data_IF_703006833990
#
_entry.id   IF_703006833990
#
_cell.length_a   1.000
_cell.length_b   1.000
_cell.length_c   1.000
_cell.angle_alpha   90.00
_cell.angle_beta   90.00
_cell.angle_gamma   90.00
#
_symmetry.space_group_name_H-M   'P 1'
#
loop_
_entity.id
_entity.type
_entity.pdbx_description
1 polymer ?
#
# COMPACT_ATOMS: atom_id res chain seq x y z
N UNK A 1 38.76 -6.36 -39.72
CA UNK A 1 37.29 -6.09 -39.59
C UNK A 1 36.26 -7.10 -38.69
N UNK A 2 36.83 -7.58 -37.55
CA UNK A 2 36.69 -8.73 -36.13
C UNK A 2 36.33 -7.96 -35.21
N UNK A 3 36.66 -6.46 -34.71
CA UNK A 3 36.30 -6.23 -33.47
C UNK A 3 35.03 -5.28 -33.60
N UNK A 4 34.12 -5.48 -34.45
CA UNK A 4 32.75 -4.57 -34.10
C UNK A 4 32.00 -5.32 -33.89
N UNK A 5 31.87 -7.34 -33.83
CA UNK A 5 30.62 -7.73 -33.70
C UNK A 5 30.51 -8.37 -32.12
N UNK A 6 31.61 -8.09 -31.33
CA UNK A 6 31.57 -8.18 -29.79
C UNK A 6 30.80 -7.21 -28.63
N UNK A 7 30.58 -6.12 -29.76
CA UNK A 7 30.12 -5.24 -29.07
C UNK A 7 28.31 -5.06 -29.46
N UNK A 8 27.57 -5.44 -30.21
CA UNK A 8 26.52 -5.79 -30.91
C UNK A 8 26.21 -6.70 -29.54
N UNK A 9 26.57 -7.98 -29.52
CA UNK A 9 26.06 -9.05 -28.53
C UNK A 9 25.92 -8.75 -26.78
N UNK A 10 26.58 -7.75 -26.35
CA UNK A 10 26.61 -6.59 -25.06
C UNK A 10 25.67 -5.94 -24.97
N UNK A 11 25.18 -5.70 -25.85
CA UNK A 11 23.98 -4.48 -25.93
C UNK A 11 22.76 -5.10 -25.83
N UNK A 12 22.74 -6.71 -27.08
CA UNK A 12 21.56 -7.71 -26.90
C UNK A 12 21.09 -8.32 -25.67
N UNK A 13 22.21 -8.41 -24.49
CA UNK A 13 22.47 -9.07 -23.55
C UNK A 13 21.83 -8.03 -22.08
N UNK A 14 22.15 -6.69 -22.28
CA UNK A 14 21.79 -6.03 -21.21
C UNK A 14 20.01 -5.44 -21.62
N UNK A 15 19.52 -5.67 -23.06
CA UNK A 15 18.49 -5.12 -22.87
C UNK A 15 17.47 -6.35 -22.58
N UNK A 16 18.03 -7.58 -21.67
CA UNK A 16 17.36 -8.82 -21.57
C UNK A 16 17.06 -8.26 -20.45
N UNK A 17 17.99 -7.91 -19.61
CA UNK A 17 18.16 -7.87 -18.32
C UNK A 17 17.21 -7.03 -17.66
N UNK A 18 16.50 -5.93 -18.43
CA UNK A 18 15.50 -5.02 -18.23
C UNK A 18 14.25 -5.13 -17.92
N UNK A 19 14.05 -6.70 -18.10
CA UNK A 19 12.39 -7.12 -18.89
C UNK A 19 11.77 -7.50 -17.47
N UNK A 20 12.47 -7.81 -16.06
CA UNK A 20 11.82 -8.10 -14.72
C UNK A 20 11.14 -6.69 -13.98
N UNK A 21 10.25 -6.14 -14.90
CA UNK A 21 10.03 -4.81 -13.72
C UNK A 21 9.48 -5.46 -12.23
N UNK A 22 10.25 -5.00 -11.65
CA UNK A 22 10.31 -4.84 -10.24
C UNK A 22 8.87 -3.89 -9.65
N UNK A 23 7.68 -4.92 -9.28
CA UNK A 23 6.29 -4.60 -8.68
C UNK A 23 6.48 -4.48 -7.27
N UNK A 24 5.47 -3.07 -7.02
CA UNK A 24 5.33 -3.13 -5.54
C UNK A 24 4.00 -3.94 -5.14
N UNK A 25 3.13 -3.95 -4.41
CA UNK A 25 1.87 -4.92 -4.95
C UNK A 25 1.69 -5.19 -6.41
N UNK A 26 2.01 -6.14 -7.05
CA UNK A 26 1.50 -6.26 -8.47
C UNK A 26 0.08 -5.69 -8.64
N UNK A 27 0.18 -4.89 -9.49
CA UNK A 27 -0.97 -3.93 -10.07
C UNK A 27 -2.11 -5.08 -10.28
N UNK A 28 -2.18 -6.20 -9.89
CA UNK A 28 -2.81 -7.40 -9.96
C UNK A 28 -3.81 -6.75 -8.44
N UNK A 29 -3.08 -6.69 -7.05
CA UNK A 29 -3.11 -6.43 -6.02
C UNK A 29 -3.51 -5.42 -5.93
N UNK A 30 -3.22 -4.25 -6.29
CA UNK A 30 -4.17 -2.71 -6.23
C UNK A 30 -5.50 -2.57 -6.89
N UNK A 31 -5.82 -3.77 -7.96
CA UNK A 31 -6.65 -3.74 -8.96
C UNK A 31 -7.74 -4.39 -7.72
N UNK A 32 -7.88 -5.32 -7.39
CA UNK A 32 -8.10 -6.22 -6.13
C UNK A 32 -8.30 -5.56 -4.82
N UNK A 33 -7.67 -4.70 -4.50
CA UNK A 33 -8.00 -3.98 -3.11
C UNK A 33 -8.92 -3.06 -3.41
N UNK A 34 -8.95 -2.14 -4.71
CA UNK A 34 -9.37 -1.11 -5.15
C UNK A 34 -11.07 -1.86 -5.18
N UNK A 35 -11.56 -2.99 -5.98
CA UNK A 35 -12.63 -3.66 -6.32
C UNK A 35 -12.99 -4.24 -5.19
N UNK A 36 -12.26 -4.42 -4.24
CA UNK A 36 -13.00 -5.05 -2.74
C UNK A 36 -13.22 -4.05 -1.83
N UNK A 37 -12.41 -2.41 -1.71
CA UNK A 37 -13.43 -1.75 -0.84
C UNK A 37 -14.88 -1.45 -1.68
N UNK A 38 -14.84 -1.22 -2.91
CA UNK A 38 -15.95 -0.74 -3.67
C UNK A 38 -17.34 -1.27 -3.52
N UNK A 39 -17.03 -2.87 -3.41
CA UNK A 39 -17.84 -3.70 -3.40
C UNK A 39 -18.38 -4.22 -1.51
N UNK A 40 -17.52 -4.15 -0.60
CA UNK A 40 -17.39 -3.51 0.87
C UNK A 40 -18.42 -2.84 1.16
N UNK A 41 -17.87 -1.59 0.56
CA UNK A 41 -18.44 0.10 0.23
C UNK A 41 -20.13 -0.02 0.25
N UNK A 42 -20.11 -0.95 -0.96
CA UNK A 42 -21.89 -1.24 -1.52
C UNK A 42 -22.99 -1.69 -0.20
N UNK A 43 -21.87 -3.25 0.55
CA UNK A 43 -22.48 -3.76 1.69
C UNK A 43 -22.91 -2.83 3.05
N UNK A 44 -21.89 -2.05 2.83
CA UNK A 44 -21.86 -1.37 4.48
C UNK A 44 -22.72 -0.04 4.08
N UNK A 45 -23.58 0.07 2.50
CA UNK A 45 -24.80 1.02 2.40
C UNK A 45 -25.73 0.62 3.09
N UNK A 46 -25.87 -0.87 2.62
CA UNK A 46 -27.17 -1.64 3.04
C UNK A 46 -27.13 -2.03 4.47
N UNK A 47 -26.32 -1.92 4.98
CA UNK A 47 -26.06 -1.76 6.50
C UNK A 47 -26.39 -0.56 6.88
N UNK A 48 -26.11 0.31 6.91
CA UNK A 48 -26.18 1.87 7.34
C UNK A 48 -27.52 2.83 7.00
N UNK A 49 -28.32 1.72 5.87
CA UNK A 49 -29.59 2.19 5.67
C UNK A 49 -30.30 1.04 5.31
N UNK A 50 -30.73 0.66 6.65
CA UNK A 50 -31.41 -0.99 6.60
C UNK A 50 -33.13 -0.41 6.14
N UNK A 51 -33.54 0.81 5.16
CA UNK A 51 -34.67 0.71 4.92
C UNK A 51 -35.26 0.64 3.59
N UNK A 52 -35.03 0.75 2.74
CA UNK A 52 -34.60 -0.13 1.41
C UNK A 52 -34.39 -1.33 1.21
N UNK A 53 -36.08 -2.14 0.41
CA UNK A 53 -36.01 -3.23 -0.05
C UNK A 53 -35.28 -3.29 -1.15
N UNK A 54 -34.27 -3.28 -1.48
CA UNK A 54 -33.28 -3.75 -2.79
C UNK A 54 -32.94 -4.88 -2.57
N UNK A 55 -33.82 -5.85 -3.51
CA UNK A 55 -33.28 -7.05 -4.09
C UNK A 55 -31.17 -7.49 -4.17
N UNK A 56 -30.62 -8.12 -3.43
CA UNK A 56 -29.26 -8.25 -3.10
C UNK A 56 -28.61 -8.87 -4.65
N UNK A 57 -29.35 -9.08 -5.84
CA UNK A 57 -29.07 -9.85 -6.79
C UNK A 57 -28.62 -8.51 -8.10
N UNK A 58 -29.25 -7.19 -7.65
CA UNK A 58 -29.10 -6.13 -8.79
C UNK A 58 -27.60 -5.20 -8.40
N UNK A 59 -27.11 -5.70 -7.10
CA UNK A 59 -25.62 -4.69 -6.60
C UNK A 59 -24.35 -4.65 -7.20
N UNK A 60 -24.85 -5.54 -8.55
CA UNK A 60 -23.20 -5.28 -9.64
C UNK A 60 -23.89 -4.89 -10.56
N UNK A 61 -24.80 -4.15 -10.95
CA UNK A 61 -25.34 -3.23 -12.12
C UNK A 61 -25.55 -2.26 -11.78
N UNK A 62 -25.36 -1.60 -10.28
CA UNK A 62 -25.66 -0.22 -9.71
C UNK A 62 -24.97 -0.25 -8.27
N UNK A 63 -24.09 0.48 -8.43
CA UNK A 63 -23.46 0.80 -6.55
C UNK A 63 -24.24 1.71 -6.38
N UNK A 64 -25.35 1.21 -5.02
CA UNK A 64 -26.09 2.12 -4.22
C UNK A 64 -24.80 2.89 -3.36
N UNK A 65 -25.56 3.98 -3.31
CA UNK A 65 -24.64 5.07 -2.36
C UNK A 65 -23.80 6.32 -2.97
N UNK A 66 -22.71 6.70 -1.85
CA UNK A 66 -21.79 7.89 -2.40
C UNK A 66 -20.90 7.27 -3.74
N UNK A 67 -21.14 6.45 -4.15
CA UNK A 67 -20.07 5.65 -5.10
C UNK A 67 -21.17 5.09 -6.43
N UNK A 68 -22.33 5.12 -5.75
CA UNK A 68 -23.39 4.85 -7.03
C UNK A 68 -23.62 6.03 -8.08
N UNK A 69 -22.64 6.91 -8.19
CA UNK A 69 -22.77 7.84 -9.24
C UNK A 69 -21.38 7.53 -9.63
N UNK A 70 -21.00 6.51 -9.51
CA UNK A 70 -19.51 6.84 -10.40
C UNK A 70 -20.14 5.38 -11.57
N UNK A 71 -20.26 5.59 -12.48
CA UNK A 71 -20.76 4.55 -14.16
C UNK A 71 -19.49 3.16 -13.66
N UNK A 72 -20.46 2.26 -13.97
CA UNK A 72 -18.54 0.99 -14.65
C UNK A 72 -17.12 1.93 -15.67
N UNK A 73 -17.70 2.19 -16.10
CA UNK A 73 -16.87 3.59 -16.78
C UNK A 73 -15.51 4.44 -15.84
N UNK A 74 -16.69 5.00 -15.35
CA UNK A 74 -15.75 5.93 -14.24
C UNK A 74 -14.79 5.27 -13.18
N UNK A 75 -15.08 3.80 -12.84
CA UNK A 75 -14.55 3.03 -12.13
C UNK A 75 -13.12 2.79 -12.56
N UNK A 76 -13.47 2.44 -14.22
CA UNK A 76 -12.10 1.59 -14.86
C UNK A 76 -10.98 2.53 -15.27
N UNK A 77 -11.63 3.80 -15.02
CA UNK A 77 -10.61 4.73 -14.77
C UNK A 77 -10.05 5.07 -14.01
N UNK A 78 -10.88 4.95 -12.33
CA UNK A 78 -9.86 4.75 -11.00
C UNK A 78 -8.90 3.70 -11.18
N UNK A 79 -9.31 2.81 -11.67
CA UNK A 79 -8.58 1.12 -11.56
C UNK A 79 -7.44 1.09 -12.36
N UNK A 80 -7.61 2.09 -13.74
CA UNK A 80 -6.78 1.95 -14.48
C UNK A 80 -5.07 2.88 -14.02
N UNK A 81 -5.61 3.92 -13.41
CA UNK A 81 -4.99 5.03 -12.89
C UNK A 81 -4.32 4.53 -11.59
N UNK A 82 -4.98 3.63 -10.97
CA UNK A 82 -4.37 3.30 -9.61
C UNK A 82 -3.15 2.21 -10.31
N UNK A 83 -3.62 1.49 -11.21
CA UNK A 83 -2.63 0.53 -11.22
C UNK A 83 -1.19 0.84 -12.40
N UNK A 84 -1.82 1.69 -12.83
CA UNK A 84 -0.43 2.43 -13.89
C UNK A 84 0.45 3.28 -13.01
N UNK A 85 0.09 3.39 -11.98
CA UNK A 85 0.99 4.03 -10.90
C UNK A 85 1.69 3.11 -9.98
N UNK A 86 1.29 1.90 -9.62
CA UNK A 86 1.71 0.75 -9.40
C UNK A 86 3.10 0.34 -10.15
N UNK A 87 2.71 -0.14 -11.64
CA UNK A 87 3.69 -0.10 -12.60
C UNK A 87 5.19 0.79 -13.01
N UNK A 88 4.97 2.12 -12.51
CA UNK A 88 5.47 3.04 -12.99
C UNK A 88 6.96 3.05 -12.61
N UNK A 89 7.05 2.45 -11.29
CA UNK A 89 8.48 2.94 -10.16
C UNK A 89 9.13 2.40 -9.98
N UNK A 90 10.42 1.40 -10.76
CA UNK A 90 11.37 0.72 -10.84
C UNK A 90 12.10 1.29 -10.01
N UNK A 91 12.75 2.40 -10.92
CA UNK A 91 13.70 3.43 -10.32
C UNK A 91 13.39 4.23 -8.85
N UNK A 92 11.90 4.46 -8.54
CA UNK A 92 11.55 5.26 -7.23
C UNK A 92 12.18 4.38 -6.34
N UNK A 93 11.35 3.13 -6.41
CA UNK A 93 11.86 1.74 -5.55
C UNK A 93 13.21 1.81 -4.67
N UNK A 94 14.07 2.09 -5.44
CA UNK A 94 15.83 1.98 -5.91
C UNK A 94 16.00 3.36 -4.78
N UNK A 95 15.16 4.17 -4.77
CA UNK A 95 15.93 5.92 -4.21
C UNK A 95 14.79 6.22 -3.31
N UNK A 96 15.35 6.41 -2.07
CA UNK A 96 14.30 7.51 -1.05
C UNK A 96 12.76 7.59 -1.05
N UNK A 97 12.42 8.38 -2.67
CA UNK A 97 11.29 8.64 -2.76
C UNK A 97 9.95 8.01 -2.81
N UNK A 98 10.04 6.58 -2.95
CA UNK A 98 8.72 5.63 -2.89
C UNK A 98 8.20 5.27 -1.96
N UNK A 99 8.88 5.88 -0.64
CA UNK A 99 8.10 5.36 0.31
C UNK A 99 7.63 7.09 1.77
N UNK A 100 6.37 6.54 2.30
CA UNK A 100 5.81 7.47 3.71
C UNK A 100 6.94 8.02 4.11
N UNK A 101 7.31 9.26 4.24
CA UNK A 101 8.20 10.06 5.00
C UNK A 101 7.50 10.24 6.54
N UNK A 102 7.64 10.15 7.61
CA UNK A 102 6.65 10.00 8.84
C UNK A 102 7.46 11.43 9.44
N UNK A 103 8.91 11.49 9.62
CA UNK A 103 9.58 13.00 10.34
C UNK A 103 9.56 14.01 9.01
N UNK A 104 9.00 14.14 7.88
CA UNK A 104 9.75 15.38 6.78
C UNK A 104 8.17 16.11 6.45
N UNK A 105 8.01 17.07 7.13
CA UNK A 105 7.59 18.23 7.00
C UNK A 105 7.91 19.08 5.68
N UNK A 106 9.63 18.57 5.46
CA UNK A 106 10.56 19.21 4.88
C UNK A 106 10.20 18.73 3.55
N UNK A 107 10.03 20.37 2.72
CA UNK A 107 10.05 20.33 1.45
C UNK A 107 11.70 20.41 0.66
N UNK A 108 12.41 19.84 1.07
CA UNK A 108 13.75 19.50 0.40
C UNK A 108 14.01 18.70 -0.60
N UNK A 109 14.06 18.94 -2.27
CA UNK A 109 13.92 18.53 -3.36
C UNK A 109 15.34 17.39 -3.50
N UNK A 110 15.49 16.46 -3.66
CA UNK A 110 16.88 15.92 -3.80
C UNK A 110 17.89 16.53 -4.60
N UNK A 111 16.87 16.98 -5.77
CA UNK A 111 17.78 17.86 -7.14
C UNK A 111 17.49 18.84 -7.48
N UNK A 112 16.72 19.75 -6.57
CA UNK A 112 16.40 21.15 -6.86
C UNK A 112 15.46 21.12 -8.34
N UNK A 113 14.74 20.09 -9.14
CA UNK A 113 14.42 20.78 -10.44
C UNK A 113 13.18 19.35 -10.15
N UNK A 114 12.71 18.20 -9.87
CA UNK A 114 12.22 17.07 -9.53
C UNK A 114 11.96 16.68 -8.10
N UNK A 115 10.70 17.02 -7.57
CA UNK A 115 10.25 16.45 -6.25
C UNK A 115 9.49 15.55 -6.42
N UNK A 116 10.10 14.34 -6.26
CA UNK A 116 9.95 12.36 -6.63
C UNK A 116 9.26 11.95 -5.34
N UNK A 117 9.51 13.01 -4.38
CA UNK A 117 9.01 12.67 -2.54
C UNK A 117 7.66 12.01 -2.91
N UNK A 118 7.60 10.64 -2.01
CA UNK A 118 6.42 10.00 -1.93
C UNK A 118 5.27 11.30 -1.44
N UNK A 119 5.67 11.88 -0.34
CA UNK A 119 4.97 13.00 0.34
C UNK A 119 4.00 14.22 -0.36
N UNK A 120 5.38 14.41 -1.53
CA UNK A 120 5.00 15.62 -2.26
C UNK A 120 4.78 15.45 -4.00
N UNK A 121 4.31 14.05 -3.98
CA UNK A 121 3.57 13.62 -5.16
C UNK A 121 2.28 13.05 -5.07
N UNK A 122 2.12 12.66 -3.73
CA UNK A 122 0.98 12.37 -3.13
C UNK A 122 -0.23 14.05 -2.83
N UNK A 123 0.62 15.10 -2.75
CA UNK A 123 -0.11 16.51 -2.49
C UNK A 123 -0.31 16.78 -4.05
N UNK A 124 0.76 16.81 -4.95
CA UNK A 124 0.15 17.14 -5.88
C UNK A 124 -0.68 16.71 -7.17
N UNK A 125 -0.92 15.35 -6.68
CA UNK A 125 -2.07 14.40 -6.92
C UNK A 125 -3.35 14.97 -6.74
N UNK A 126 -2.70 15.00 -4.91
CA UNK A 126 -4.43 15.35 -4.68
C UNK A 126 -5.21 16.77 -4.70
N UNK A 127 -3.78 17.80 -4.95
CA UNK A 127 -4.49 19.19 -5.61
C UNK A 127 -5.07 18.82 -7.48
N UNK A 128 -4.40 17.88 -8.18
CA UNK A 128 -4.82 17.82 -9.37
C UNK A 128 -6.75 17.47 -9.20
N UNK A 129 -6.61 16.12 -8.31
CA UNK A 129 -8.01 15.83 -7.91
C UNK A 129 -9.07 16.87 -7.34
N UNK A 130 -8.52 17.70 -6.75
CA UNK A 130 -9.38 18.87 -6.60
C UNK A 130 -9.65 19.96 -7.31
N UNK A 131 -8.74 20.29 -8.02
CA UNK A 131 -8.60 21.23 -9.26
C UNK A 131 -8.57 20.98 -10.70
N UNK A 132 -8.66 19.91 -10.88
CA UNK A 132 -8.82 19.59 -12.04
C UNK A 132 -9.94 19.68 -13.10
N UNK A 133 -10.30 20.57 -14.01
CA UNK A 133 -12.20 20.94 -14.55
C UNK A 133 -12.49 19.90 -15.42
N UNK A 134 -12.09 18.97 -15.69
CA UNK A 134 -12.48 17.47 -16.44
C UNK A 134 -12.32 16.33 -15.84
N UNK A 135 -13.91 16.06 -15.26
CA UNK A 135 -14.20 14.60 -14.72
C UNK A 135 -13.45 13.54 -14.88
N UNK A 136 -12.60 13.16 -15.84
CA UNK A 136 -12.13 12.38 -15.84
C UNK A 136 -10.45 12.40 -15.78
N UNK A 137 -9.99 13.69 -15.66
CA UNK A 137 -8.32 13.88 -14.76
C UNK A 137 -8.67 13.69 -13.25
N UNK A 138 -9.94 14.56 -12.55
CA UNK A 138 -10.21 13.60 -11.25
C UNK A 138 -10.24 12.42 -11.32
N UNK A 139 -11.15 11.51 -12.21
CA UNK A 139 -11.41 10.17 -11.71
C UNK A 139 -9.32 9.32 -11.72
N UNK A 140 -8.81 9.73 -13.09
CA UNK A 140 -7.39 9.46 -12.94
C UNK A 140 -6.91 9.80 -11.92
N UNK A 141 -6.80 11.34 -11.59
CA UNK A 141 -6.25 11.63 -10.30
C UNK A 141 -6.50 11.12 -8.71
N UNK A 142 -7.27 10.31 -8.52
CA UNK A 142 -8.54 9.85 -7.79
C UNK A 142 -7.74 7.88 -7.35
N UNK A 143 -7.52 7.54 -8.56
CA UNK A 143 -6.82 6.24 -8.76
C UNK A 143 -5.40 6.70 -8.28
N UNK A 144 -4.47 7.53 -8.64
CA UNK A 144 -3.50 7.69 -8.10
C UNK A 144 -3.18 7.54 -6.69
N UNK A 145 -4.58 8.62 -5.90
CA UNK A 145 -4.28 9.20 -4.30
C UNK A 145 -4.93 7.44 -3.99
N UNK A 146 -5.56 6.24 -4.44
CA UNK A 146 -5.99 5.22 -3.94
C UNK A 146 -4.41 4.35 -4.21
N UNK A 147 -3.80 4.31 -5.05
CA UNK A 147 -2.80 3.93 -4.80
C UNK A 147 -1.62 4.13 -3.84
N UNK A 148 -1.19 5.69 -3.10
CA UNK A 148 -0.62 5.73 -2.39
C UNK A 148 -1.31 5.21 -1.35
N UNK A 149 -2.55 5.34 -0.69
CA UNK A 149 -3.09 4.59 0.32
C UNK A 149 -2.77 3.39 0.60
N UNK A 150 -2.97 2.21 -0.75
CA UNK A 150 -2.61 0.73 -0.10
C UNK A 150 -1.01 0.86 -0.42
N UNK A 151 -0.41 1.77 -1.07
CA UNK A 151 0.85 1.40 -0.66
C UNK A 151 1.51 1.29 0.96
N UNK A 152 0.87 2.83 1.66
CA UNK A 152 1.16 3.00 3.26
C UNK A 152 0.50 1.80 4.53
N UNK A 153 -0.35 0.78 3.41
CA UNK A 153 -0.39 -0.09 4.27
C UNK A 153 0.51 -1.46 4.16
N UNK A 154 1.53 -1.67 3.56
CA UNK A 154 2.51 -2.07 3.40
C UNK A 154 3.60 -1.55 4.00
N UNK A 155 4.33 -2.81 4.42
CA UNK A 155 5.48 -2.43 5.92
C UNK A 155 6.86 -1.76 4.99
N UNK A 156 7.01 -2.31 3.88
CA UNK A 156 8.09 -1.86 3.13
C UNK A 156 8.17 -0.23 3.19
N UNK A 157 6.85 0.43 2.73
CA UNK A 157 6.04 1.70 2.41
C UNK A 157 6.45 2.28 3.02
N UNK A 158 6.11 2.15 4.76
CA UNK A 158 6.53 2.60 5.98
C UNK A 158 7.46 2.66 6.62
N UNK A 159 8.16 1.64 6.66
CA UNK A 159 9.74 1.02 6.89
C UNK A 159 10.76 1.04 5.76
N UNK A 160 11.31 2.05 4.72
CA UNK A 160 11.49 1.97 3.59
C UNK A 160 13.09 0.82 4.02
N UNK A 161 12.69 -0.36 3.32
CA UNK A 161 14.24 -1.38 3.36
C UNK A 161 14.97 -1.31 2.31
N UNK A 162 16.39 -1.18 2.42
CA UNK A 162 17.26 -1.28 1.34
C UNK A 162 17.51 -2.53 1.16
N UNK A 163 17.09 -3.85 -0.21
CA UNK A 163 17.26 -4.83 -0.22
C UNK A 163 18.53 -4.65 -0.89
N UNK A 164 19.76 -4.18 -0.63
CA UNK A 164 21.20 -3.93 -1.76
C UNK A 164 21.96 -4.35 -0.77
N UNK A 165 22.36 -5.57 -0.56
CA UNK A 165 23.35 -6.23 -0.93
C UNK A 165 24.07 -6.51 -1.96
N UNK A 166 24.89 -5.59 -2.75
CA UNK A 166 24.75 -5.77 -4.64
C UNK A 166 25.10 -7.04 -4.92
N UNK A 167 25.07 -8.04 -4.32
CA UNK A 167 24.95 -9.64 -4.90
C UNK A 167 23.59 -10.39 -4.85
N UNK A 168 22.40 -9.73 -3.88
CA UNK A 168 21.30 -9.96 -3.94
C UNK A 168 20.45 -9.19 -3.82
N UNK A 169 20.16 -8.47 -4.63
CA UNK A 169 19.22 -7.59 -4.89
C UNK A 169 17.66 -8.20 -5.26
N UNK A 170 16.49 -8.40 -4.00
CA UNK A 170 15.85 -8.88 -4.01
C UNK A 170 15.04 -7.46 -4.45
N UNK A 171 14.40 -7.06 -5.46
CA UNK A 171 13.99 -5.84 -6.11
C UNK A 171 11.82 -5.69 -5.43
N UNK A 172 11.85 -6.70 -4.87
CA UNK A 172 10.43 -7.03 -4.13
C UNK A 172 10.27 -7.43 -3.24
N UNK A 173 9.68 -6.99 -1.72
CA UNK A 173 9.44 -7.44 -0.63
C UNK A 173 8.39 -8.65 -1.11
N UNK A 174 8.73 -9.71 0.17
CA UNK A 174 7.87 -11.06 -0.22
C UNK A 174 6.38 -10.27 0.39
N UNK A 175 6.53 -9.74 1.14
CA UNK A 175 5.12 -9.27 1.31
C UNK A 175 4.07 -8.54 0.60
N UNK A 176 4.76 -8.08 0.02
CA UNK A 176 4.14 -7.17 -1.85
C UNK A 176 3.10 -8.21 -2.62
N UNK A 177 3.92 -9.66 -2.52
CA UNK A 177 3.13 -11.04 -3.39
C UNK A 177 2.09 -11.68 -2.17
N UNK A 178 1.57 -11.14 -0.99
CA UNK A 178 1.09 -12.50 0.04
C UNK A 178 -0.48 -11.85 -0.58
N UNK A 179 -0.98 -13.35 -0.54
CA UNK A 179 -3.01 -12.72 -1.26
C UNK A 179 -3.72 -12.28 -0.37
N UNK A 180 -4.91 -12.23 -0.40
CA UNK A 180 -5.79 -11.00 0.14
C UNK A 180 -6.63 -12.46 0.75
N UNK A 181 -6.93 -12.66 1.96
CA UNK A 181 -8.13 -13.20 2.32
C UNK A 181 -9.93 -12.61 2.13
N UNK A 182 -10.38 -12.37 0.54
CA UNK A 182 -11.05 -12.30 0.40
C UNK A 182 -12.71 -12.73 1.61
N UNK A 183 -12.26 -14.21 1.45
CA UNK A 183 -13.46 -14.54 2.38
C UNK A 183 -13.34 -14.20 3.59
N UNK A 184 -12.45 -14.13 4.29
CA UNK A 184 -12.38 -13.37 5.87
C UNK A 184 -12.67 -12.22 5.70
N UNK A 185 -11.94 -11.51 5.07
CA UNK A 185 -13.11 -9.80 4.75
C UNK A 185 -14.23 -9.67 4.45
N UNK A 186 -14.63 -10.56 3.69
CA UNK A 186 -16.59 -10.90 3.60
C UNK A 186 -17.05 -11.37 4.92
N UNK A 187 -16.52 -11.89 5.67
CA UNK A 187 -16.79 -12.49 6.73
C UNK A 187 -17.28 -11.58 8.05
N UNK A 188 -16.19 -10.49 7.98
CA UNK A 188 -16.04 -9.56 9.05
C UNK A 188 -16.32 -8.28 8.66
N UNK A 189 -17.74 -7.92 7.69
CA UNK A 189 -17.95 -7.24 6.65
C UNK A 189 -18.48 -5.83 7.98
N UNK A 190 -19.11 -6.45 8.88
CA UNK A 190 -19.69 -6.06 10.20
C UNK A 190 -18.93 -4.94 10.56
N UNK A 191 -18.06 -5.58 11.22
CA UNK A 191 -16.77 -4.77 12.00
C UNK A 191 -15.84 -3.65 10.61
N UNK A 192 -15.95 -4.11 9.92
CA UNK A 192 -15.48 -2.83 8.67
C UNK A 192 -16.38 -1.94 8.57
N UNK A 193 -17.65 -2.43 8.54
CA UNK A 193 -18.49 -1.08 7.98
C UNK A 193 -18.44 -0.28 9.35
N UNK A 194 -18.70 -0.60 10.31
CA UNK A 194 -18.31 0.10 11.82
C UNK A 194 -17.14 0.44 11.81
N UNK A 195 -16.42 0.38 10.96
CA UNK A 195 -15.12 0.86 11.55
C UNK A 195 -14.32 2.48 11.31
N UNK A 196 -15.08 1.82 9.41
CA UNK A 196 -15.09 2.74 8.22
C UNK A 196 -16.33 4.09 9.04
N UNK A 197 -17.21 3.90 9.83
CA UNK A 197 -18.30 4.80 9.67
C UNK A 197 -17.61 5.70 11.57
N UNK A 198 -17.03 4.99 12.35
CA UNK A 198 -15.90 5.37 12.93
C UNK A 198 -15.02 6.80 12.91
N UNK A 199 -14.41 5.94 11.81
CA UNK A 199 -13.41 6.52 11.79
C UNK A 199 -13.48 8.09 10.07
N UNK A 200 -14.65 7.78 9.62
CA UNK A 200 -15.58 8.98 9.16
C UNK A 200 -16.14 10.18 9.50
N UNK A 201 -15.91 10.12 11.28
CA UNK A 201 -16.64 11.27 11.90
C UNK A 201 -16.01 11.98 12.20
N UNK A 202 -14.46 11.20 12.46
CA UNK A 202 -13.12 11.89 12.65
C UNK A 202 -12.50 12.91 12.01
N UNK A 203 -13.11 13.11 10.28
CA UNK A 203 -12.90 14.01 9.70
C UNK A 203 -13.78 14.64 9.13
N UNK A 204 -14.89 14.63 10.04
CA UNK A 204 -16.12 16.18 10.19
C UNK A 204 -15.41 16.97 10.41
N UNK A 205 -16.13 18.12 9.34
CA UNK A 205 -15.76 19.21 9.50
C UNK A 205 -14.72 19.96 9.52
N UNK A 206 -13.88 18.97 8.54
CA UNK A 206 -12.53 18.87 7.54
C UNK A 206 -12.48 19.41 6.27
N UNK A 207 -11.54 20.63 5.54
CA UNK A 207 -11.71 19.95 4.47
C UNK A 207 -10.98 18.75 3.70
N UNK A 208 -11.83 17.99 2.66
CA UNK A 208 -11.50 16.89 1.66
C UNK A 208 -9.72 16.56 1.57
N UNK A 209 -9.61 17.55 1.49
CA UNK A 209 -7.98 17.08 0.69
C UNK A 209 -6.86 17.36 2.45
N UNK A 210 -7.01 17.97 3.18
CA UNK A 210 -6.59 17.87 4.74
C UNK A 210 -7.35 16.20 5.24
N UNK A 211 -8.61 15.80 4.97
CA UNK A 211 -8.50 14.60 5.54
C UNK A 211 -8.00 13.52 4.32
N UNK A 212 -7.74 13.64 3.29
CA UNK A 212 -7.20 12.54 2.57
C UNK A 212 -5.61 12.83 3.01
N UNK A 213 -4.98 13.53 3.42
CA UNK A 213 -3.39 13.61 3.82
C UNK A 213 -3.82 13.05 5.33
N UNK A 214 -4.56 13.65 6.20
CA UNK A 214 -4.49 12.98 7.40
C UNK A 214 -4.66 11.22 7.58
N UNK A 215 -6.20 11.05 6.64
CA UNK A 215 -6.19 9.17 6.24
C UNK A 215 -4.64 8.59 6.07
N UNK A 216 -3.71 9.09 4.69
CA UNK A 216 -2.73 8.63 4.71
C UNK A 216 -1.42 8.41 6.07
N UNK A 217 -1.41 9.52 6.66
CA UNK A 217 -0.54 9.35 7.60
C UNK A 217 -1.11 8.89 8.69
N UNK A 218 -2.99 8.35 9.19
CA UNK A 218 -2.86 7.43 10.21
C UNK A 218 -3.01 5.94 9.47
N UNK A 219 -2.89 5.76 8.38
CA UNK A 219 -2.64 4.63 7.77
C UNK A 219 -1.69 3.98 8.04
N UNK A 220 -0.31 5.11 7.52
CA UNK A 220 0.86 4.91 7.19
C UNK A 220 1.11 4.52 9.21
N UNK A 221 0.78 5.19 10.56
CA UNK A 221 1.29 5.11 11.91
C UNK A 221 0.71 3.83 11.98
N UNK A 222 -0.08 2.77 11.70
CA UNK A 222 -0.97 1.88 12.07
C UNK A 222 -0.04 0.68 11.53
N UNK A 223 0.38 1.18 10.07
CA UNK A 223 1.40 0.19 9.98
C UNK A 223 2.62 0.34 10.65
N UNK A 224 3.19 1.38 10.43
CA UNK A 224 4.25 1.08 11.69
C UNK A 224 4.03 0.83 13.12
N UNK A 225 3.21 1.23 13.73
CA UNK A 225 2.94 0.29 14.69
C UNK A 225 2.70 -1.27 14.76
N UNK A 226 1.98 -1.71 13.53
CA UNK A 226 1.77 -3.39 13.29
C UNK A 226 3.66 -3.84 13.15
N UNK A 227 4.14 -3.44 12.69
CA UNK A 227 5.80 -3.75 12.85
C UNK A 227 6.32 -3.57 13.59
N UNK A 228 6.51 -2.99 14.31
CA UNK A 228 6.50 -2.54 15.78
C UNK A 228 5.87 -3.41 16.73
N UNK A 229 5.06 -4.30 16.56
CA UNK A 229 4.39 -4.92 17.50
C UNK A 229 4.69 -6.24 17.54
N UNK A 230 4.42 -7.16 18.64
CA UNK A 230 5.16 -8.58 18.68
C UNK A 230 4.57 -9.13 18.15
N UNK A 231 5.22 -10.42 17.73
CA UNK A 231 4.94 -11.48 16.99
C UNK A 231 4.63 -12.31 18.40
N UNK A 232 3.32 -12.86 18.03
CA UNK A 232 2.40 -13.59 18.94
C UNK A 232 3.06 -15.04 19.60
N UNK A 233 3.48 -14.88 20.76
CA UNK A 233 3.98 -15.99 21.34
C UNK A 233 5.92 -16.51 21.25
N UNK A 234 6.16 -15.56 20.36
CA UNK A 234 7.67 -15.26 20.37
C UNK A 234 8.24 -14.12 20.73
N UNK A 235 9.27 -13.72 21.56
CA UNK A 235 10.53 -12.86 21.93
C UNK A 235 10.32 -12.00 21.27
N UNK A 236 10.02 -12.12 19.78
CA UNK A 236 10.35 -11.14 18.64
C UNK A 236 9.40 -9.95 18.14
N UNK A 237 9.58 -8.87 17.24
CA UNK A 237 8.85 -8.12 17.07
C UNK A 237 8.83 -8.52 15.32
N UNK A 238 7.88 -8.13 14.64
CA UNK A 238 7.83 -7.90 13.10
C UNK A 238 8.60 -7.05 12.73
N UNK A 239 9.07 -6.15 13.55
CA UNK A 239 11.00 -5.50 13.09
C UNK A 239 12.18 -6.68 12.66
N UNK A 240 11.84 -7.92 13.27
CA UNK A 240 12.48 -8.84 12.44
C UNK A 240 12.71 -8.72 11.04
N UNK A 241 11.82 -8.93 10.64
CA UNK A 241 11.53 -8.66 9.11
C UNK A 241 11.96 -7.10 8.52
N UNK A 242 11.65 -6.17 8.64
CA UNK A 242 11.25 -4.54 8.49
C UNK A 242 12.02 -4.07 9.82
N UNK A 243 13.18 -3.98 9.90
CA UNK A 243 13.65 -2.85 10.75
C UNK A 243 13.92 -1.55 10.74
N UNK A 244 13.07 -0.49 11.18
CA UNK A 244 13.41 0.86 11.41
C UNK A 244 14.83 0.89 11.24
N UNK A 245 15.51 2.56 11.10
CA UNK A 245 16.70 2.76 10.89
C UNK A 245 16.54 3.25 12.61
N UNK A 246 17.76 3.38 13.43
CA UNK A 246 17.69 3.44 14.37
C UNK A 246 18.23 4.97 14.92
N UNK A 247 19.20 5.61 13.12
CA UNK A 247 19.98 7.11 13.53
C UNK A 247 19.14 7.81 12.90
N UNK A 248 17.68 7.43 12.46
CA UNK A 248 17.04 8.47 11.59
C UNK A 248 15.28 7.78 11.49
N UNK A 249 14.76 7.84 12.67
CA UNK A 249 13.27 6.85 12.97
C UNK A 249 12.42 7.80 11.83
N UNK A 250 11.87 7.51 10.88
CA UNK A 250 11.32 7.89 9.85
C UNK A 250 11.62 8.55 9.21
N UNK A 251 12.83 8.77 8.69
CA UNK A 251 13.68 9.30 7.95
C UNK A 251 15.02 8.62 6.89
N UNK A 252 15.29 7.69 7.27
CA UNK A 252 16.81 7.20 6.62
C UNK A 252 15.61 5.91 6.42
N UNK A 253 16.67 4.90 5.56
CA UNK A 253 16.65 3.80 5.10
C UNK A 253 16.86 2.52 6.41
N UNK A 254 15.76 1.86 6.66
CA UNK A 254 15.91 0.97 7.56
C UNK A 254 16.78 -0.28 6.71
N UNK A 255 16.84 -1.32 7.53
CA UNK A 255 17.45 -2.57 7.00
C UNK A 255 16.17 -3.81 6.76
N UNK A 256 16.24 -4.95 6.44
CA UNK A 256 15.84 -6.07 6.63
C UNK A 256 15.98 -6.72 8.34
N UNK A 257 15.50 -7.13 8.84
CA UNK A 257 15.77 -7.38 10.51
C UNK A 257 16.39 -8.79 9.98
N UNK A 258 16.17 -9.40 11.23
CA UNK A 258 17.10 -10.77 11.69
C UNK A 258 16.89 -11.95 10.86
N UNK A 259 15.10 -11.75 10.69
CA UNK A 259 14.20 -12.65 9.66
C UNK A 259 14.84 -12.78 8.05
N UNK A 260 15.48 -11.36 7.86
CA UNK A 260 15.26 -11.11 6.16
C UNK A 260 13.88 -10.93 5.58
N UNK A 261 14.23 -10.88 4.05
CA UNK A 261 13.10 -10.23 3.22
C UNK A 261 12.49 -12.20 3.37
N UNK A 262 12.06 -12.81 3.86
CA UNK A 262 11.47 -14.22 3.90
C UNK A 262 9.75 -14.16 4.31
N UNK A 263 9.45 -13.27 4.80
CA UNK A 263 7.91 -13.27 5.04
C UNK A 263 6.86 -13.92 4.18
N UNK A 264 6.19 -15.07 4.80
CA UNK A 264 5.28 -16.16 3.96
C UNK A 264 6.51 -17.59 4.18
N UNK A 265 7.41 -17.48 4.69
CA UNK A 265 8.56 -18.25 4.26
C UNK A 265 8.61 -19.16 5.79
N UNK A 266 9.65 -20.23 5.53
CA UNK A 266 9.96 -20.65 5.85
C UNK A 266 11.08 -20.56 7.01
N UNK A 267 11.33 -19.45 7.99
CA UNK A 267 12.59 -19.48 8.08
C UNK A 267 12.69 -18.81 9.58
N UNK A 268 13.93 -19.64 10.31
CA UNK A 268 15.09 -19.19 11.62
C UNK A 268 15.75 -18.09 11.44
N UNK A 269 15.28 -17.37 12.15
CA UNK A 269 15.84 -16.22 12.61
C UNK A 269 16.52 -15.69 14.30
N UNK A 270 17.34 -14.81 14.35
CA UNK A 270 17.68 -14.08 15.75
C UNK A 270 16.41 -13.82 16.48
N UNK A 271 16.28 -14.00 17.63
CA UNK A 271 15.16 -13.47 18.61
C UNK A 271 15.35 -13.05 19.87
N UNK A 272 16.57 -14.10 20.45
CA UNK A 272 16.76 -13.50 21.77
C UNK A 272 17.25 -12.14 21.86
N UNK A 273 16.70 -11.65 23.57
CA UNK A 273 17.15 -10.47 23.97
C UNK A 273 18.86 -10.61 24.15
N UNK A 274 19.50 -9.30 24.59
CA UNK A 274 21.24 -8.84 25.05
C UNK A 274 21.00 -10.11 26.07
N UNK A 275 20.46 -10.68 26.74
CA UNK A 275 20.49 -11.54 27.71
C UNK A 275 20.77 -12.86 26.92
N UNK A 276 19.86 -13.35 26.25
CA UNK A 276 19.96 -14.18 25.57
C UNK A 276 20.06 -14.07 23.80
N UNK A 277 21.48 -13.86 23.32
CA UNK A 277 21.86 -13.65 21.96
C UNK A 277 21.36 -15.40 20.98
N UNK A 278 21.89 -15.99 21.46
CA UNK A 278 21.61 -17.34 20.81
C UNK A 278 20.41 -17.77 20.30
N UNK A 279 19.22 -17.50 21.08
CA UNK A 279 17.87 -17.58 21.05
C UNK A 279 17.18 -17.51 19.88
N UNK A 280 17.66 -18.62 19.04
CA UNK A 280 16.16 -18.62 17.53
C UNK A 280 14.81 -18.89 17.78
N UNK A 281 13.92 -18.01 16.71
CA UNK A 281 12.71 -18.34 16.19
C UNK A 281 12.74 -19.32 15.14
N UNK A 282 10.96 -20.02 15.13
CA UNK A 282 11.13 -20.81 13.91
C UNK A 282 9.97 -20.03 13.41
N UNK A 283 9.19 -19.59 12.04
CA UNK A 283 8.23 -19.51 11.81
C UNK A 283 7.92 -20.65 10.93
N UNK A 284 7.51 -21.01 10.16
CA UNK A 284 7.06 -22.59 8.97
C UNK A 284 6.19 -21.92 7.86
N UNK A 285 6.60 -21.80 6.78
CA UNK A 285 6.12 -21.78 5.37
C UNK A 285 4.40 -21.72 5.74
N UNK A 286 3.70 -20.48 5.11
CA UNK A 286 2.39 -20.37 5.69
C UNK A 286 2.08 -20.66 6.74
N UNK A 287 3.05 -19.94 7.65
CA UNK A 287 2.33 -19.89 9.24
C UNK A 287 0.87 -19.21 9.34
N UNK A 288 -0.08 -19.26 10.29
CA UNK A 288 -0.80 -18.26 10.88
C UNK A 288 -0.57 -17.30 10.92
N UNK A 289 0.80 -17.41 11.78
CA UNK A 289 1.03 -15.38 12.25
C UNK A 289 1.38 -14.77 10.82
N UNK A 290 1.83 -15.30 9.57
CA UNK A 290 1.98 -14.73 8.59
C UNK A 290 0.85 -13.96 7.99
N UNK A 291 -0.55 -15.33 7.46
CA UNK A 291 -1.73 -14.26 7.58
C UNK A 291 -2.67 -13.89 8.19
N UNK A 292 -2.44 -14.04 9.67
CA UNK A 292 -2.95 -13.10 10.35
C UNK A 292 -2.44 -11.16 10.05
N UNK A 293 -1.39 -11.23 10.25
CA UNK A 293 -0.64 -9.78 10.08
C UNK A 293 -1.00 -9.37 8.54
N UNK A 294 -0.70 -10.59 7.72
CA UNK A 294 -1.07 -10.25 6.28
C UNK A 294 -2.48 -9.02 6.26
N UNK A 295 -3.40 -10.20 6.73
CA UNK A 295 -4.77 -9.72 6.70
C UNK A 295 -5.38 -8.33 7.22
N UNK A 296 -5.02 -8.28 8.39
CA UNK A 296 -4.88 -6.82 9.18
C UNK A 296 -4.63 -5.89 8.28
N UNK A 297 -3.48 -6.04 7.48
CA UNK A 297 -2.59 -5.12 6.40
C UNK A 297 -3.80 -4.73 5.66
N UNK A 298 -3.85 -5.78 4.73
CA UNK A 298 -4.92 -6.07 3.28
C UNK A 298 -6.28 -5.27 3.68
N UNK A 299 -6.57 -5.49 5.07
CA UNK A 299 -8.18 -4.62 5.55
C UNK A 299 -8.24 -3.31 5.95
N UNK A 300 -6.75 -3.34 6.59
CA UNK A 300 -6.05 -1.61 6.76
C UNK A 300 -6.11 -0.86 5.12
N UNK A 301 -6.05 -1.43 4.57
CA UNK A 301 -5.59 -1.04 2.89
C UNK A 301 -7.15 -0.74 2.26
N UNK A 302 -8.34 -1.76 2.41
CA UNK A 302 -9.54 -1.78 2.23
C UNK A 302 -10.22 -0.43 2.89
N UNK A 303 -10.10 -0.60 3.98
CA UNK A 303 -10.66 0.17 5.10
C UNK A 303 -10.29 1.78 4.59
N UNK A 304 -8.70 1.78 4.27
CA UNK A 304 -8.32 3.48 3.69
C UNK A 304 -8.82 3.51 2.58
N UNK A 305 -9.32 2.54 1.74
CA UNK A 305 -9.69 2.89 0.07
C UNK A 305 -11.32 2.87 0.44
N UNK A 306 -11.96 2.74 1.50
CA UNK A 306 -13.61 3.56 1.34
C UNK A 306 -13.71 4.07 1.91
N UNK A 307 -12.82 4.47 2.85
CA UNK A 307 -12.73 6.12 3.29
C UNK A 307 -12.56 6.88 2.63
N UNK A 308 -11.55 6.66 1.34
CA UNK A 308 -10.84 7.78 0.28
C UNK A 308 -11.96 7.78 -0.20
N UNK A 309 -12.95 6.64 -1.18
CA UNK A 309 -13.84 6.62 -1.48
C UNK A 309 -15.06 7.88 -1.00
N UNK A 310 -15.33 7.74 -0.04
CA UNK A 310 -16.68 8.80 0.83
C UNK A 310 -15.98 10.17 1.01
N UNK A 311 -14.68 10.34 1.15
CA UNK A 311 -14.40 11.72 1.66
C UNK A 311 -14.23 12.36 0.35
N UNK A 312 -13.87 11.83 -0.99
CA UNK A 312 -13.85 12.39 -2.21
C UNK A 312 -15.23 12.03 -2.96
N UNK A 313 -16.24 11.59 -2.74
CA UNK A 313 -17.31 11.42 -3.27
C UNK A 313 -18.03 12.68 -3.81
N UNK A 314 -18.01 13.75 -3.49
CA UNK A 314 -18.49 14.93 -3.98
C UNK A 314 -17.94 16.03 -5.01
N UNK A 315 -16.43 15.01 -5.00
CA UNK A 315 -15.37 15.80 -6.48
C UNK A 315 -15.41 14.96 -7.57
N UNK A 316 -16.33 14.31 -7.63
CA UNK A 316 -15.94 12.48 -8.92
C UNK A 316 -17.47 12.62 -9.49
#
# INVERSE_FOLDING_TARGET
>A
MKKCMRWRSFLLFASLLVSSAAQAYPGELHQQLTFLAAKQLSRCDAIWSPSQDLPVDQSLQAMPGPIGRLSALDMRYVVRANVARSKSNFLGRTFRWNYFDLSSDSNESVLGIFDTRFNSRFAAISDQLFNASEKRDRLEAFGEVLSFLQDVSTPSRVVPVFTGRWWAFSLHDRFDRYSIDESRLEQEIGGVCQEVAEHLNEFDGQNERGSLKRLLGQTARRTMAAVNSDIMGMPASWTSFWQPSEKEPGGAFGEYGTAGNEFGNRVEFRCGSKDDPKLRCLLLKDDPLYQEFAFDRHKEAVTATMLAMLLVQRQL
#
